data_IF_175624584985
#
_entry.id   IF_175624584985
#
_cell.length_a   1.000
_cell.length_b   1.000
_cell.length_c   1.000
_cell.angle_alpha   90.00
_cell.angle_beta   90.00
_cell.angle_gamma   90.00
#
_symmetry.space_group_name_H-M   'P 1'
#
loop_
_entity.id
_entity.type
_entity.pdbx_description
1 polymer ?
#
# COMPACT_ATOMS: atom_id res chain seq x y z
N UNK A 1 -35.14 -32.09 8.08
CA UNK A 1 -35.62 -31.60 6.50
C UNK A 1 -37.15 -31.35 6.27
N UNK A 2 -37.67 -32.35 6.91
CA UNK A 2 -39.32 -32.40 6.68
C UNK A 2 -39.78 -30.94 6.85
N UNK A 3 -39.11 -29.99 7.77
CA UNK A 3 -39.87 -28.98 8.27
C UNK A 3 -39.32 -28.23 7.42
N UNK A 4 -38.17 -28.20 7.05
CA UNK A 4 -37.60 -27.35 5.61
C UNK A 4 -38.52 -27.41 4.60
N UNK A 5 -38.79 -28.60 4.02
CA UNK A 5 -39.87 -29.00 3.06
C UNK A 5 -41.55 -28.53 3.24
N UNK A 6 -41.47 -28.08 4.38
CA UNK A 6 -43.06 -27.74 4.68
C UNK A 6 -43.44 -26.67 3.87
N UNK A 7 -44.68 -27.01 3.03
CA UNK A 7 -45.01 -25.39 2.23
C UNK A 7 -44.92 -24.09 2.76
N UNK A 8 -45.21 -23.97 3.51
CA UNK A 8 -44.90 -22.74 4.71
C UNK A 8 -43.33 -22.20 4.73
N UNK A 9 -42.59 -23.07 4.67
CA UNK A 9 -41.11 -22.83 4.87
C UNK A 9 -40.11 -23.07 3.92
N UNK A 10 -40.95 -24.04 2.62
CA UNK A 10 -39.92 -24.44 1.46
C UNK A 10 -39.14 -23.07 0.77
N UNK A 11 -40.15 -22.03 0.92
CA UNK A 11 -39.65 -20.82 0.08
C UNK A 11 -38.60 -19.83 1.10
N UNK A 12 -38.69 -20.13 2.08
CA UNK A 12 -37.88 -19.28 3.35
C UNK A 12 -36.41 -19.47 3.39
N UNK A 13 -35.52 -18.78 3.80
CA UNK A 13 -34.73 -19.21 4.76
C UNK A 13 -34.47 -19.35 5.37
N UNK A 14 -33.32 -20.47 6.62
CA UNK A 14 -33.27 -20.63 7.82
C UNK A 14 -33.43 -19.74 8.62
N UNK A 15 -32.92 -18.23 8.66
CA UNK A 15 -33.21 -16.86 8.80
C UNK A 15 -34.33 -16.56 9.75
N UNK A 16 -35.48 -16.60 8.24
CA UNK A 16 -36.73 -16.86 8.47
C UNK A 16 -37.76 -17.76 9.07
N UNK A 17 -37.24 -19.31 8.74
CA UNK A 17 -37.87 -20.20 9.48
C UNK A 17 -37.65 -20.44 10.68
N UNK A 18 -36.02 -20.35 11.41
CA UNK A 18 -36.19 -20.31 12.62
C UNK A 18 -36.92 -19.44 13.33
N UNK A 19 -37.30 -17.99 13.51
CA UNK A 19 -38.12 -17.21 14.27
C UNK A 19 -39.16 -17.67 14.01
N UNK A 20 -39.61 -18.31 12.72
CA UNK A 20 -41.44 -18.33 12.81
C UNK A 20 -41.93 -20.07 13.61
N UNK A 21 -40.88 -21.11 13.60
CA UNK A 21 -40.99 -21.70 14.65
C UNK A 21 -40.59 -21.23 16.18
N UNK A 22 -40.09 -20.24 16.29
CA UNK A 22 -39.92 -20.02 17.60
C UNK A 22 -41.49 -19.11 18.25
N UNK A 23 -41.89 -18.64 16.61
CA UNK A 23 -43.08 -17.77 17.39
C UNK A 23 -44.24 -18.53 17.37
N UNK A 24 -44.33 -19.79 16.99
CA UNK A 24 -45.05 -20.40 17.39
C UNK A 24 -44.91 -21.76 18.78
N UNK A 25 -43.72 -21.41 19.69
CA UNK A 25 -43.16 -21.95 20.70
C UNK A 25 -42.25 -23.39 20.05
N UNK A 26 -41.45 -23.46 19.12
CA UNK A 26 -40.93 -24.46 18.70
C UNK A 26 -39.67 -24.50 18.47
N UNK A 27 -38.97 -24.96 18.88
CA UNK A 27 -37.26 -24.70 18.61
C UNK A 27 -36.90 -26.33 18.38
N UNK A 28 -36.21 -26.34 17.10
CA UNK A 28 -35.46 -27.58 16.74
C UNK A 28 -34.03 -27.63 16.55
N UNK A 29 -33.38 -26.43 16.26
CA UNK A 29 -31.96 -25.80 16.33
C UNK A 29 -32.08 -24.38 15.86
N UNK A 30 -30.27 -23.95 16.25
CA UNK A 30 -29.79 -22.80 15.41
C UNK A 30 -29.87 -22.48 14.12
N UNK A 31 -29.99 -21.44 13.37
CA UNK A 31 -29.71 -21.05 12.26
C UNK A 31 -28.56 -21.56 11.35
N UNK A 32 -27.75 -22.03 12.10
CA UNK A 32 -26.45 -21.94 11.55
C UNK A 32 -26.20 -23.56 11.36
N UNK A 33 -27.00 -24.07 12.05
CA UNK A 33 -27.11 -26.03 12.38
C UNK A 33 -28.12 -26.29 10.59
N UNK A 34 -29.01 -25.32 10.75
CA UNK A 34 -29.87 -25.29 9.39
C UNK A 34 -29.37 -25.27 8.26
N UNK A 35 -28.52 -24.29 7.84
CA UNK A 35 -28.09 -24.16 7.22
C UNK A 35 -26.54 -24.68 6.97
N UNK A 36 -26.58 -25.78 7.43
CA UNK A 36 -24.84 -27.00 7.78
C UNK A 36 -25.60 -27.75 7.41
N UNK A 37 -27.33 -28.05 7.87
CA UNK A 37 -28.23 -29.50 7.18
C UNK A 37 -28.57 -29.14 5.70
N UNK A 38 -29.07 -28.15 5.25
CA UNK A 38 -29.18 -27.99 4.37
C UNK A 38 -28.18 -28.14 3.31
N UNK A 39 -26.90 -27.38 3.77
CA UNK A 39 -25.72 -27.47 2.68
C UNK A 39 -25.38 -28.97 2.37
N UNK A 40 -25.22 -29.77 3.63
CA UNK A 40 -25.27 -31.18 3.55
C UNK A 40 -25.96 -31.86 2.14
N UNK A 41 -27.24 -31.61 2.38
CA UNK A 41 -28.53 -31.82 1.39
C UNK A 41 -28.10 -31.26 -0.10
N UNK A 42 -27.21 -30.54 -0.65
CA UNK A 42 -27.27 -29.29 -1.61
C UNK A 42 -28.38 -28.46 -1.91
N UNK A 43 -28.95 -28.42 -0.92
CA UNK A 43 -30.25 -27.37 -0.79
C UNK A 43 -30.45 -25.79 -0.55
N UNK A 44 -29.25 -25.28 -0.35
CA UNK A 44 -28.75 -24.53 -0.36
C UNK A 44 -28.43 -23.39 -1.59
N UNK A 45 -29.46 -22.92 -2.65
CA UNK A 45 -29.40 -22.33 -3.86
C UNK A 45 -29.67 -20.78 -3.70
N UNK A 46 -28.50 -20.39 -4.20
CA UNK A 46 -28.79 -18.85 -4.34
C UNK A 46 -30.30 -18.45 -5.01
N UNK A 47 -31.12 -17.50 -4.26
CA UNK A 47 -32.20 -17.05 -4.91
C UNK A 47 -31.70 -15.52 -5.77
N UNK A 48 -32.36 -15.55 -6.95
CA UNK A 48 -32.19 -14.64 -7.88
C UNK A 48 -31.72 -14.72 -9.12
N UNK A 49 -31.70 -14.06 -9.94
CA UNK A 49 -31.06 -13.60 -11.27
C UNK A 49 -29.56 -12.62 -10.93
N UNK A 50 -29.22 -13.30 -9.98
CA UNK A 50 -27.92 -12.60 -9.73
C UNK A 50 -26.89 -12.65 -10.35
N UNK A 51 -26.64 -11.76 -11.61
CA UNK A 51 -25.62 -12.00 -12.41
C UNK A 51 -24.24 -12.73 -11.42
N UNK A 52 -23.81 -13.72 -12.04
CA UNK A 52 -22.79 -14.31 -11.45
C UNK A 52 -21.46 -14.00 -11.22
N UNK A 53 -20.86 -13.28 -10.61
CA UNK A 53 -19.57 -12.29 -9.97
C UNK A 53 -18.65 -13.15 -11.09
N UNK A 54 -18.26 -12.34 -11.74
CA UNK A 54 -17.54 -12.37 -13.09
C UNK A 54 -15.74 -12.56 -12.55
N UNK A 55 -14.97 -13.87 -11.73
CA UNK A 55 -13.89 -14.02 -11.37
C UNK A 55 -12.82 -13.00 -11.89
N UNK A 56 -12.66 -11.77 -11.76
CA UNK A 56 -11.28 -10.70 -12.58
C UNK A 56 -10.82 -11.93 -12.13
N UNK A 57 -9.29 -11.85 -13.03
CA UNK A 57 -8.35 -12.77 -13.51
C UNK A 57 -7.34 -11.72 -12.24
N UNK A 58 -6.59 -12.27 -11.89
CA UNK A 58 -5.19 -11.86 -10.63
C UNK A 58 -4.82 -10.76 -11.58
N UNK A 59 -5.03 -9.03 -10.65
CA UNK A 59 -4.26 -8.23 -11.79
C UNK A 59 -2.34 -8.90 -11.59
N UNK A 60 -2.11 -8.17 -12.77
CA UNK A 60 -0.33 -8.75 -12.72
C UNK A 60 0.29 -7.97 -11.75
N UNK A 61 1.09 -7.87 -11.09
CA UNK A 61 1.55 -7.09 -10.10
C UNK A 61 2.88 -6.88 -10.34
N UNK A 62 2.92 -5.32 -10.56
CA UNK A 62 4.11 -5.03 -10.85
C UNK A 62 5.63 -5.22 -9.93
N UNK A 63 6.38 -5.58 -10.00
CA UNK A 63 7.56 -5.79 -9.03
C UNK A 63 8.97 -4.69 -9.61
N UNK A 64 9.69 -4.91 -8.34
CA UNK A 64 10.92 -4.21 -8.82
C UNK A 64 11.95 -5.32 -8.21
N UNK A 65 12.81 -5.34 -8.91
CA UNK A 65 14.39 -5.52 -8.48
C UNK A 65 15.65 -4.84 -8.69
N UNK A 66 15.53 -3.63 -8.75
CA UNK A 66 16.68 -2.83 -8.66
C UNK A 66 16.05 -1.03 -8.47
N UNK A 67 16.14 -0.22 -8.19
CA UNK A 67 16.30 1.01 -7.97
C UNK A 67 15.50 1.76 -9.63
N UNK A 68 14.46 2.18 -9.42
CA UNK A 68 14.00 3.32 -10.97
C UNK A 68 13.41 2.43 -12.04
N UNK A 69 12.65 1.17 -11.02
CA UNK A 69 12.09 0.58 -12.17
C UNK A 69 10.19 0.58 -12.07
N UNK A 70 9.96 1.47 -10.55
CA UNK A 70 8.47 1.19 -10.36
C UNK A 70 8.74 2.07 -9.15
N UNK A 71 8.04 2.91 -9.38
CA UNK A 71 7.43 4.63 -8.55
C UNK A 71 6.39 4.21 -8.13
N UNK A 72 5.95 4.64 -6.93
CA UNK A 72 4.63 4.98 -6.42
C UNK A 72 4.70 6.63 -5.94
N UNK A 73 3.59 7.00 -6.30
CA UNK A 73 3.27 8.55 -6.08
C UNK A 73 2.02 8.93 -5.16
N UNK A 74 1.97 10.17 -5.16
CA UNK A 74 1.05 10.24 -4.59
C UNK A 74 1.17 11.86 -3.77
N UNK A 75 -0.22 12.63 -3.58
CA UNK A 75 -0.21 14.15 -3.31
C UNK A 75 -1.10 13.96 -2.03
N UNK A 76 -0.50 14.59 -0.79
CA UNK A 76 -1.02 14.63 0.60
C UNK A 76 -1.21 16.74 0.45
N UNK A 77 -1.92 16.77 1.10
CA UNK A 77 -2.19 18.56 1.93
C UNK A 77 -1.44 18.15 3.24
N UNK A 78 -0.93 19.69 3.14
CA UNK A 78 -0.13 19.96 4.52
C UNK A 78 -1.04 21.53 5.08
N UNK A 79 -1.00 21.49 6.37
CA UNK A 79 -1.53 22.39 6.96
C UNK A 79 -1.02 23.54 6.82
N UNK A 80 -2.10 24.79 6.66
CA UNK A 80 -1.36 26.13 7.11
C UNK A 80 -2.03 27.05 8.37
N UNK A 81 -1.17 27.67 8.92
CA UNK A 81 -1.97 28.48 9.85
C UNK A 81 -3.05 29.71 9.64
N UNK A 82 -3.14 29.67 8.09
CA UNK A 82 -4.29 29.93 7.94
C UNK A 82 -5.73 29.23 7.39
N UNK A 83 -6.72 29.36 7.94
CA UNK A 83 -8.10 28.64 8.02
C UNK A 83 -8.11 28.47 6.48
N UNK A 84 -8.40 27.16 6.12
CA UNK A 84 -8.68 27.09 4.50
C UNK A 84 -8.43 27.38 3.54
N UNK A 85 -6.65 27.51 3.97
CA UNK A 85 -5.91 27.44 3.01
C UNK A 85 -5.32 26.02 3.31
N UNK A 86 -4.71 25.35 2.32
CA UNK A 86 -3.78 24.28 1.95
C UNK A 86 -2.45 24.28 1.16
N UNK A 87 -1.41 23.99 1.70
CA UNK A 87 -0.10 23.57 0.94
C UNK A 87 -0.52 21.69 -0.10
N UNK A 88 0.08 21.88 -0.82
CA UNK A 88 -0.25 20.01 -1.62
C UNK A 88 1.54 19.68 -1.99
N UNK A 89 1.73 18.77 -1.08
CA UNK A 89 3.05 18.10 -1.20
C UNK A 89 2.23 16.96 -2.11
N UNK A 90 3.64 16.66 -3.26
CA UNK A 90 3.52 16.11 -4.40
C UNK A 90 4.97 15.05 -3.95
N UNK A 91 4.62 14.18 -4.04
CA UNK A 91 5.75 12.69 -3.67
C UNK A 91 5.97 11.58 -4.47
N UNK A 92 7.30 11.29 -5.11
CA UNK A 92 7.38 10.18 -5.52
C UNK A 92 8.52 9.12 -4.66
N UNK A 93 8.15 8.01 -5.11
CA UNK A 93 8.52 7.41 -3.91
C UNK A 93 9.30 5.84 -4.83
N UNK A 94 10.45 5.79 -4.98
CA UNK A 94 10.80 4.61 -5.48
C UNK A 94 10.66 3.27 -4.40
N UNK A 95 9.75 2.27 -5.00
CA UNK A 95 9.58 1.07 -4.63
C UNK A 95 10.60 -0.10 -3.88
N UNK A 96 11.33 -0.10 -4.61
CA UNK A 96 12.64 -1.13 -4.04
C UNK A 96 13.45 -0.14 -3.19
N UNK A 97 13.81 0.73 -3.52
CA UNK A 97 14.40 1.26 -2.14
C UNK A 97 14.11 2.06 -1.40
N UNK A 98 12.67 2.35 -1.26
CA UNK A 98 11.57 3.60 -0.41
C UNK A 98 11.97 4.54 -0.08
N UNK A 99 13.35 4.97 -1.44
CA UNK A 99 13.82 6.41 -1.48
C UNK A 99 12.76 7.50 -2.01
N UNK A 100 12.52 8.34 -1.57
CA UNK A 100 11.78 9.33 -2.05
C UNK A 100 13.17 10.38 -3.10
N UNK A 101 12.61 10.05 -4.28
CA UNK A 101 13.13 10.27 -5.55
C UNK A 101 12.75 11.63 -5.69
N UNK A 102 11.55 12.33 -5.49
CA UNK A 102 11.23 13.85 -6.15
C UNK A 102 10.17 14.00 -5.39
N UNK A 103 9.92 15.11 -5.32
CA UNK A 103 9.13 16.09 -4.07
C UNK A 103 8.72 17.22 -4.46
N UNK A 104 7.71 17.67 -4.28
CA UNK A 104 7.45 19.33 -4.65
C UNK A 104 6.33 19.91 -3.08
N UNK A 105 6.31 21.47 -2.75
CA UNK A 105 5.17 22.02 -2.64
C UNK A 105 4.69 23.08 -3.44
N UNK A 106 3.38 22.99 -3.45
CA UNK A 106 2.75 23.90 -4.12
C UNK A 106 1.31 24.36 -3.60
N UNK A 107 0.73 25.71 -4.21
CA UNK A 107 -0.33 26.32 -3.51
C UNK A 107 -1.71 25.82 -3.70
N UNK A 108 -1.58 24.84 -5.09
CA UNK A 108 -2.67 23.99 -5.98
C UNK A 108 -2.18 22.72 -6.34
N UNK A 109 -3.49 21.92 -6.49
CA UNK A 109 -3.25 20.66 -7.08
C UNK A 109 -3.66 20.84 -8.60
N UNK A 110 -2.33 20.03 -9.48
CA UNK A 110 -2.75 20.71 -11.18
C UNK A 110 -1.68 19.56 -11.24
N UNK A 111 -2.23 19.18 -13.08
CA UNK A 111 -1.56 18.10 -13.21
C UNK A 111 -0.39 18.33 -13.91
N UNK A 112 -0.40 19.39 -14.36
CA UNK A 112 0.83 20.75 -14.80
C UNK A 112 2.12 20.46 -14.19
N UNK A 113 1.57 20.20 -12.88
CA UNK A 113 2.67 20.69 -11.74
C UNK A 113 3.52 19.16 -11.51
N UNK A 114 2.42 17.87 -11.52
CA UNK A 114 2.65 16.56 -11.40
C UNK A 114 3.46 16.07 -13.01
N UNK A 115 3.53 16.56 -14.03
CA UNK A 115 3.94 16.38 -15.02
C UNK A 115 5.36 17.19 -14.91
N UNK A 116 5.76 18.46 -14.72
CA UNK A 116 6.80 19.15 -14.11
C UNK A 116 7.51 17.99 -13.16
N UNK A 117 7.44 17.83 -12.39
CA UNK A 117 7.72 16.97 -11.02
C UNK A 117 8.56 15.96 -11.65
N UNK A 118 7.33 14.71 -11.73
CA UNK A 118 7.85 13.51 -13.10
C UNK A 118 8.69 13.95 -14.07
N UNK A 119 9.21 14.62 -14.44
CA UNK A 119 10.32 15.41 -15.84
C UNK A 119 11.53 15.70 -14.84
N UNK A 120 11.41 16.49 -14.12
CA UNK A 120 12.76 16.77 -13.05
C UNK A 120 13.35 15.10 -11.92
N UNK A 121 12.25 14.61 -12.11
CA UNK A 121 12.55 13.55 -10.80
C UNK A 121 13.77 12.25 -11.86
N UNK A 122 12.80 11.86 -12.93
CA UNK A 122 13.47 11.13 -14.10
C UNK A 122 15.16 11.90 -14.22
N UNK A 123 15.10 12.95 -14.59
CA UNK A 123 16.19 13.69 -14.65
C UNK A 123 17.05 13.73 -13.95
N UNK A 124 16.60 13.77 -12.72
CA UNK A 124 17.90 13.92 -11.26
C UNK A 124 18.06 12.49 -11.17
N UNK A 125 17.32 11.52 -11.03
CA UNK A 125 17.71 9.84 -11.41
C UNK A 125 18.26 9.32 -12.30
N UNK A 126 18.70 9.86 -13.30
CA UNK A 126 18.82 9.64 -14.66
C UNK A 126 18.04 8.15 -15.19
N UNK A 127 16.98 7.96 -15.16
CA UNK A 127 16.47 6.96 -15.01
C UNK A 127 15.45 7.07 -16.72
N UNK A 128 15.60 8.34 -17.70
CA UNK A 128 14.82 8.01 -18.46
C UNK A 128 15.02 7.06 -19.60
N UNK A 129 15.65 6.39 -19.54
CA UNK A 129 16.17 5.22 -21.04
C UNK A 129 15.58 3.96 -20.50
N UNK A 130 15.18 3.51 -19.19
CA UNK A 130 15.18 2.37 -18.52
C UNK A 130 13.62 2.56 -18.27
N UNK A 131 12.88 1.17 -18.31
CA UNK A 131 11.49 1.21 -18.20
C UNK A 131 11.09 1.38 -16.55
N UNK A 132 10.50 2.24 -16.68
CA UNK A 132 10.15 2.83 -15.22
C UNK A 132 8.30 2.79 -15.14
N UNK A 133 7.86 2.37 -14.37
CA UNK A 133 6.69 2.29 -13.77
C UNK A 133 5.83 3.42 -12.82
N UNK A 134 5.33 3.86 -13.12
CA UNK A 134 4.40 4.79 -12.55
C UNK A 134 3.46 4.58 -11.75
N UNK A 135 2.93 4.19 -10.23
CA UNK A 135 1.86 4.02 -9.55
C UNK A 135 1.33 5.10 -9.22
N UNK A 136 -0.06 5.11 -9.24
CA UNK A 136 -0.65 6.56 -8.24
C UNK A 136 -2.15 5.65 -8.20
N UNK A 137 -3.01 6.15 -7.00
CA UNK A 137 -4.57 6.21 -6.98
C UNK A 137 -4.64 6.55 -8.07
N UNK A 138 -6.35 6.44 -8.03
CA UNK A 138 -7.55 7.13 -8.87
C UNK A 138 -7.60 8.90 -8.51
N UNK A 139 -7.10 9.43 -8.14
CA UNK A 139 -7.02 10.92 -8.08
C UNK A 139 -7.25 11.81 -9.22
N UNK A 140 -7.77 13.28 -9.48
CA UNK A 140 -7.97 13.85 -10.01
C UNK A 140 -6.70 14.73 -10.87
N UNK A 141 -5.59 14.93 -9.91
CA UNK A 141 -4.52 14.99 -10.84
C UNK A 141 -3.68 14.21 -11.60
N UNK A 142 -3.83 12.41 -10.64
CA UNK A 142 -3.20 11.51 -11.29
C UNK A 142 -4.15 10.81 -13.04
N UNK A 143 -4.88 11.55 -13.08
CA UNK A 143 -5.27 11.40 -14.26
C UNK A 143 -5.85 12.61 -15.17
N UNK A 144 -4.76 13.36 -15.10
CA UNK A 144 -5.16 14.70 -15.75
C UNK A 144 -4.40 14.01 -17.05
N UNK A 145 -5.19 15.07 -18.08
CA UNK A 145 -4.48 14.32 -19.47
C UNK A 145 -2.62 14.97 -20.09
N UNK A 146 -2.42 16.07 -19.50
CA UNK A 146 -1.24 16.33 -19.35
C UNK A 146 -0.35 15.67 -18.82
N UNK A 147 -0.12 15.04 -17.49
CA UNK A 147 0.64 13.81 -16.66
C UNK A 147 0.68 12.94 -17.80
N UNK A 148 -0.93 12.31 -17.98
CA UNK A 148 -0.57 11.07 -19.24
C UNK A 148 -0.13 11.40 -20.43
N UNK A 149 0.10 12.78 -20.96
CA UNK A 149 0.83 12.69 -22.31
C UNK A 149 2.15 12.86 -21.85
N UNK A 150 2.62 13.59 -20.55
CA UNK A 150 4.19 13.64 -20.28
C UNK A 150 4.57 12.50 -20.02
N UNK A 151 4.23 11.72 -19.87
CA UNK A 151 4.52 10.15 -19.21
C UNK A 151 4.22 8.96 -20.31
N UNK A 152 3.84 9.14 -21.67
CA UNK A 152 4.14 9.12 -22.55
C UNK A 152 5.58 9.51 -23.74
N UNK A 153 5.45 10.93 -23.29
CA UNK A 153 7.15 11.19 -23.82
C UNK A 153 8.37 10.78 -23.00
N UNK A 154 8.21 10.72 -21.82
CA UNK A 154 9.19 10.14 -20.96
C UNK A 154 9.05 8.55 -21.02
N UNK A 155 8.25 8.21 -22.18
CA UNK A 155 8.34 6.29 -21.73
C UNK A 155 8.17 5.75 -20.48
N UNK A 156 7.23 6.07 -19.80
CA UNK A 156 6.86 5.58 -18.42
C UNK A 156 6.00 5.05 -18.65
N UNK A 157 5.26 3.77 -18.07
CA UNK A 157 4.18 3.12 -18.36
C UNK A 157 3.48 3.22 -17.02
N UNK A 158 2.09 4.50 -17.02
CA UNK A 158 1.22 4.53 -16.07
C UNK A 158 0.62 3.16 -15.24
N UNK A 159 0.93 3.35 -14.11
CA UNK A 159 -0.33 2.23 -13.45
C UNK A 159 -1.10 2.93 -12.82
N UNK A 160 -2.57 2.48 -11.77
CA UNK A 160 -3.49 2.97 -11.50
C UNK A 160 -4.13 1.59 -10.36
N UNK A 161 -3.97 2.64 -8.92
CA UNK A 161 -5.02 1.79 -8.10
C UNK A 161 -6.46 1.03 -8.85
N UNK A 162 -6.76 -0.47 -8.50
CA UNK A 162 -7.98 -0.58 -8.57
C UNK A 162 -9.33 0.29 -8.39
N UNK A 163 -10.26 0.26 -9.53
CA UNK A 163 -11.63 1.04 -8.59
C UNK A 163 -11.83 0.68 -7.13
N UNK A 164 -12.28 0.92 -6.43
CA UNK A 164 -12.71 0.55 -5.03
C UNK A 164 -11.70 -0.31 -4.37
N UNK A 165 -10.64 0.13 -4.36
CA UNK A 165 -9.29 -1.21 -3.24
C UNK A 165 -8.86 0.70 -2.79
N UNK A 166 -8.54 0.63 -1.69
CA UNK A 166 -7.48 1.66 -0.83
C UNK A 166 -6.30 1.01 -0.72
N UNK A 167 -5.90 -0.09 -0.44
CA UNK A 167 -4.63 -0.88 -0.44
C UNK A 167 -3.79 -0.58 -1.58
N UNK A 168 -4.10 -0.48 -3.48
CA UNK A 168 -3.00 -0.54 -4.10
C UNK A 168 -2.24 0.46 -3.92
N UNK A 169 -1.95 1.66 -3.21
CA UNK A 169 -0.91 2.76 -3.05
C UNK A 169 -0.46 2.51 -1.32
N UNK A 170 -0.40 1.41 -0.81
CA UNK A 170 0.34 1.28 0.55
C UNK A 170 1.15 1.86 1.36
N UNK A 171 2.42 2.07 -0.65
CA UNK A 171 3.57 2.50 0.14
C UNK A 171 3.89 3.79 0.01
N UNK A 172 3.01 4.80 -0.70
CA UNK A 172 2.53 6.15 -0.36
C UNK A 172 2.10 6.84 1.21
N UNK A 173 1.14 5.93 0.74
CA UNK A 173 0.47 5.61 2.50
C UNK A 173 1.04 5.58 3.96
N UNK A 174 2.13 4.58 3.63
CA UNK A 174 2.90 4.38 4.76
C UNK A 174 4.31 5.15 4.88
N UNK A 175 4.43 6.06 3.79
CA UNK A 175 5.88 7.57 3.91
C UNK A 175 4.68 8.16 4.89
N UNK A 176 3.71 8.70 4.38
CA UNK A 176 2.84 9.89 4.58
C UNK A 176 2.68 9.68 6.29
N UNK A 177 2.14 8.61 6.64
CA UNK A 177 2.15 8.15 8.01
C UNK A 177 3.57 8.30 8.94
N UNK A 178 4.67 7.80 8.08
CA UNK A 178 6.08 7.69 8.60
C UNK A 178 6.30 9.44 8.85
N UNK A 179 5.96 10.21 7.56
CA UNK A 179 6.47 11.70 8.16
C UNK A 179 5.15 12.47 8.95
N UNK A 180 3.92 12.02 9.41
CA UNK A 180 3.07 12.25 9.82
C UNK A 180 3.24 12.77 11.52
N UNK A 181 4.41 11.45 11.88
CA UNK A 181 4.87 10.84 13.24
C UNK A 181 6.14 11.34 13.50
N UNK A 182 6.85 12.10 12.82
CA UNK A 182 8.07 12.86 12.91
C UNK A 182 7.95 14.07 13.97
N UNK A 183 8.85 14.40 14.92
CA UNK A 183 8.62 15.47 15.63
C UNK A 183 8.63 16.73 14.96
N UNK A 184 9.50 16.87 13.61
CA UNK A 184 9.26 17.56 12.61
C UNK A 184 7.97 17.94 12.26
N UNK A 185 6.87 17.36 12.36
CA UNK A 185 5.55 17.81 11.83
C UNK A 185 5.25 19.14 12.44
N UNK A 186 4.67 19.83 11.66
CA UNK A 186 4.27 21.49 12.43
C UNK A 186 2.72 20.84 12.42
N UNK A 187 2.62 20.91 13.72
CA UNK A 187 0.72 20.41 14.29
C UNK A 187 0.35 21.47 13.40
N UNK A 188 0.88 22.90 13.74
CA UNK A 188 -0.23 24.24 13.80
C UNK A 188 -0.10 24.57 12.59
N UNK A 189 0.42 23.55 11.37
CA UNK A 189 0.78 24.22 10.22
C UNK A 189 1.90 25.19 9.99
N UNK A 190 2.24 25.63 8.70
CA UNK A 190 2.90 25.83 7.75
C UNK A 190 2.33 27.90 7.50
N UNK A 191 3.31 28.71 8.11
CA UNK A 191 3.17 30.33 7.81
C UNK A 191 2.56 30.84 6.56
N UNK A 192 3.47 30.29 5.61
CA UNK A 192 3.58 30.20 3.93
C UNK A 192 4.26 29.07 3.20
N UNK A 193 4.15 28.74 1.59
CA UNK A 193 4.68 28.24 0.96
C UNK A 193 6.30 27.94 1.38
N UNK A 194 7.44 28.81 1.71
CA UNK A 194 8.05 28.67 1.40
C UNK A 194 9.31 28.03 3.06
N UNK A 195 7.97 28.11 4.46
CA UNK A 195 8.33 27.25 5.11
C UNK A 195 8.18 25.87 4.64
N UNK A 196 6.73 25.68 4.00
CA UNK A 196 6.23 24.19 3.86
C UNK A 196 7.36 23.60 2.43
N UNK A 197 8.20 24.37 1.50
CA UNK A 197 9.07 23.40 1.24
C UNK A 197 10.55 23.38 1.89
N UNK A 198 10.55 24.48 2.69
CA UNK A 198 11.88 24.02 3.52
C UNK A 198 11.81 22.98 4.36
N UNK A 199 10.69 22.73 5.05
CA UNK A 199 9.96 21.57 5.51
C UNK A 199 10.60 20.23 4.81
N UNK A 200 9.69 20.41 3.68
CA UNK A 200 9.73 19.03 2.10
C UNK A 200 11.36 18.96 2.16
N UNK A 201 12.27 19.71 2.57
CA UNK A 201 13.42 19.61 1.78
C UNK A 201 14.40 18.65 3.13
N UNK A 202 14.26 19.50 4.23
CA UNK A 202 14.49 18.63 5.88
C UNK A 202 13.92 17.47 5.88
N UNK A 203 12.61 17.34 5.75
CA UNK A 203 12.05 15.98 6.11
C UNK A 203 12.56 14.45 4.74
N UNK A 204 12.82 15.18 3.59
CA UNK A 204 13.23 14.37 2.35
C UNK A 204 14.36 13.83 2.55
N UNK A 205 15.72 15.25 3.08
CA UNK A 205 16.75 14.41 3.17
C UNK A 205 17.36 13.69 4.52
N UNK A 206 16.51 13.96 5.70
CA UNK A 206 16.12 13.17 6.86
C UNK A 206 16.05 11.66 6.43
N UNK A 207 14.71 11.37 5.67
CA UNK A 207 13.74 10.28 5.55
C UNK A 207 14.98 9.53 4.40
N UNK A 208 15.52 10.31 3.87
CA UNK A 208 16.67 9.35 2.35
C UNK A 208 18.18 9.12 3.08
N UNK A 209 18.87 9.64 4.28
CA UNK A 209 20.00 9.10 4.70
C UNK A 209 20.19 9.11 6.24
N UNK A 210 18.83 9.53 6.79
CA UNK A 210 19.09 9.24 8.44
C UNK A 210 18.19 8.38 8.72
N UNK A 211 16.71 8.04 8.75
CA UNK A 211 15.67 7.37 8.53
C UNK A 211 16.34 5.67 8.57
N UNK A 212 16.52 4.75 9.24
CA UNK A 212 16.43 3.27 9.06
C UNK A 212 15.03 2.66 8.80
N UNK A 213 14.69 2.60 7.38
CA UNK A 213 13.36 2.39 6.94
C UNK A 213 13.35 0.23 7.35
N UNK A 214 12.16 -0.06 7.84
CA UNK A 214 11.56 -1.33 8.71
C UNK A 214 11.77 -2.39 7.42
N UNK A 215 11.19 -2.15 6.43
CA UNK A 215 10.90 -2.80 5.12
C UNK A 215 11.89 -2.89 4.50
N UNK A 216 13.13 -2.13 4.60
CA UNK A 216 14.34 -2.49 3.84
C UNK A 216 15.54 -2.98 5.08
N UNK A 217 14.99 -3.60 5.95
CA UNK A 217 16.10 -4.29 7.13
C UNK A 217 16.70 -3.28 8.05
N UNK A 218 16.07 -1.92 7.92
CA UNK A 218 16.33 -0.76 8.71
C UNK A 218 18.28 -0.43 7.55
N UNK A 219 18.40 -0.36 6.77
CA UNK A 219 19.16 0.30 6.10
C UNK A 219 18.42 1.82 5.70
N UNK A 220 18.99 2.82 5.63
CA UNK A 220 18.25 3.90 4.82
C UNK A 220 18.30 3.98 3.68
N UNK A 221 16.90 4.21 2.86
CA UNK A 221 16.49 4.38 1.66
C UNK A 221 17.59 5.13 0.76
N UNK A 222 18.19 6.07 1.17
CA UNK A 222 19.19 6.46 -0.14
C UNK A 222 20.31 5.03 0.18
N UNK A 223 20.77 4.01 1.24
CA UNK A 223 21.97 3.48 1.14
C UNK A 223 21.79 2.51 0.26
N UNK A 224 19.87 1.81 0.37
CA UNK A 224 19.69 0.67 -0.42
C UNK A 224 19.70 1.30 -1.81
N UNK A 225 19.32 2.55 -2.19
CA UNK A 225 19.08 3.08 -3.44
C UNK A 225 20.13 3.04 -4.60
N UNK A 226 21.67 3.25 -3.23
CA UNK A 226 23.32 3.56 -4.28
C UNK A 226 23.80 2.07 -4.24
N UNK A 227 22.58 0.91 -3.56
CA UNK A 227 23.21 -0.27 -3.62
C UNK A 227 24.07 -0.52 -2.38
N UNK A 228 24.42 0.41 -1.50
CA UNK A 228 25.54 -0.42 -0.71
C UNK A 228 24.65 -0.92 1.13
N UNK A 229 23.58 -1.33 0.58
CA UNK A 229 22.70 -2.47 1.47
C UNK A 229 23.53 -3.50 2.22
N UNK A 230 23.52 -4.08 0.77
CA UNK A 230 24.56 -5.63 1.17
C UNK A 230 25.80 -5.50 1.95
N UNK A 231 26.62 -4.96 1.93
CA UNK A 231 27.71 -5.28 2.35
C UNK A 231 27.63 -4.18 3.97
N UNK A 232 26.04 -3.07 4.43
CA UNK A 232 25.86 -3.12 5.21
C UNK A 232 25.17 -4.35 6.75
N UNK A 233 23.95 -5.03 5.65
CA UNK A 233 23.23 -5.97 6.23
C UNK A 233 24.33 -6.67 6.38
N UNK A 234 25.38 -7.54 6.03
CA UNK A 234 26.25 -8.76 6.24
C UNK A 234 27.35 -8.64 7.12
N UNK A 235 27.74 -7.14 6.85
CA UNK A 235 28.23 -7.06 8.49
C UNK A 235 27.19 -7.19 9.49
N UNK A 236 26.29 -6.89 9.81
CA UNK A 236 25.40 -6.42 10.91
C UNK A 236 24.90 -7.80 11.46
N UNK A 237 24.81 -9.20 10.43
CA UNK A 237 24.49 -10.26 10.63
C UNK A 237 26.17 -10.66 10.98
N UNK A 238 27.52 -10.54 10.48
CA UNK A 238 28.64 -10.93 11.28
C UNK A 238 28.40 -10.41 12.71
N UNK A 239 28.00 -8.94 12.96
CA UNK A 239 28.28 -8.89 14.60
C UNK A 239 27.35 -9.37 15.45
N UNK A 240 25.92 -9.79 14.54
CA UNK A 240 24.86 -10.12 15.41
C UNK A 240 25.53 -11.78 15.90
N UNK A 241 25.66 -12.95 14.63
CA UNK A 241 26.65 -13.95 15.59
C UNK A 241 27.32 -13.63 15.90
N UNK A 242 28.68 -13.03 15.73
CA UNK A 242 30.07 -12.74 17.30
C UNK A 242 29.33 -12.52 18.02
N UNK A 243 28.38 -12.07 18.37
CA UNK A 243 27.65 -11.15 20.05
C UNK A 243 26.80 -12.46 20.29
N UNK A 244 26.23 -13.34 19.54
CA UNK A 244 25.66 -14.68 19.87
C UNK A 244 26.51 -15.97 20.00
N UNK A 245 27.76 -15.35 19.91
CA UNK A 245 28.57 -17.06 20.31
C UNK A 245 29.29 -16.68 21.25
N UNK A 246 29.63 -15.38 21.72
CA UNK A 246 29.78 -14.97 22.86
C UNK A 246 28.86 -14.86 23.91
N UNK A 247 27.84 -14.54 23.81
CA UNK A 247 27.09 -14.82 25.10
C UNK A 247 25.38 -15.48 24.35
N UNK A 248 25.61 -16.71 24.14
CA UNK A 248 24.28 -17.64 23.44
C UNK A 248 23.28 -17.36 24.36
N UNK A 249 23.02 -17.60 25.86
CA UNK A 249 21.92 -17.42 26.97
C UNK A 249 21.33 -16.38 26.50
N UNK A 250 21.61 -14.89 25.72
CA UNK A 250 20.99 -14.29 25.50
C UNK A 250 19.99 -14.34 24.26
N UNK A 251 20.12 -15.51 23.88
CA UNK A 251 19.37 -15.94 22.25
C UNK A 251 17.91 -17.04 22.84
N UNK A 252 17.31 -17.32 23.08
CA UNK A 252 16.15 -17.92 22.42
C UNK A 252 15.91 -18.45 21.41
N UNK A 253 16.64 -18.11 20.49
CA UNK A 253 15.76 -18.17 18.97
C UNK A 253 17.15 -18.01 17.95
N UNK A 254 17.00 -17.77 16.47
CA UNK A 254 18.18 -17.30 15.67
C UNK A 254 18.55 -15.69 15.82
N UNK A 255 19.10 -14.74 15.29
CA UNK A 255 19.40 -13.79 15.67
C UNK A 255 18.37 -12.87 14.37
N UNK A 256 17.77 -11.62 14.67
CA UNK A 256 17.61 -10.65 13.70
C UNK A 256 17.89 -10.71 12.28
N UNK A 257 16.75 -10.80 11.91
CA UNK A 257 16.91 -11.06 10.39
C UNK A 257 17.93 -9.98 9.48
N UNK A 258 18.86 -10.40 8.93
CA UNK A 258 19.75 -9.07 7.95
C UNK A 258 19.71 -9.60 6.43
N UNK A 259 19.40 -10.46 6.56
CA UNK A 259 19.51 -11.01 4.97
C UNK A 259 18.62 -9.89 3.43
N UNK A 260 19.05 -9.48 2.56
CA UNK A 260 19.07 -9.13 1.87
C UNK A 260 17.88 -9.49 1.08
N UNK A 261 16.71 -7.92 0.76
CA UNK A 261 15.31 -8.46 0.18
C UNK A 261 15.39 -7.99 -1.21
N UNK A 262 15.54 -9.43 -2.59
CA UNK A 262 15.78 -8.63 -3.66
C UNK A 262 15.05 -8.76 -4.64
N UNK A 263 13.95 -8.30 -4.44
CA UNK A 263 12.29 -8.16 -5.54
C UNK A 263 11.28 -7.86 -4.10
N UNK A 264 11.04 -6.62 -4.82
CA UNK A 264 9.57 -5.96 -3.86
C UNK A 264 8.56 -5.92 -4.53
N UNK A 265 7.30 -6.30 -4.33
CA UNK A 265 5.94 -6.26 -5.20
C UNK A 265 5.17 -5.03 -4.58
N UNK A 266 4.67 -4.25 -5.71
CA UNK A 266 3.41 -3.40 -5.31
C UNK A 266 2.20 -3.77 -4.58
N UNK A 267 1.89 -4.51 -4.98
CA UNK A 267 0.46 -5.77 -4.00
C UNK A 267 1.19 -7.33 -3.94
N UNK A 268 1.82 -7.35 -2.96
CA UNK A 268 1.93 -8.41 -2.44
C UNK A 268 1.13 -9.88 -2.32
N UNK A 269 1.10 -10.74 -3.24
CA UNK A 269 0.02 -11.64 -3.40
C UNK A 269 0.02 -12.55 -2.24
N UNK A 270 -1.12 -12.28 -1.66
CA UNK A 270 -0.98 -13.36 -0.69
C UNK A 270 -1.05 -14.75 -0.97
N UNK A 271 -0.07 -15.80 -1.11
CA UNK A 271 0.66 -16.76 -1.02
C UNK A 271 -0.12 -17.24 0.14
N UNK A 272 -1.06 -18.38 -0.49
CA UNK A 272 -1.95 -19.01 0.54
C UNK A 272 -0.71 -20.10 1.03
N UNK A 273 -0.81 -20.03 2.15
CA UNK A 273 0.39 -20.82 3.12
C UNK A 273 -1.01 -22.27 3.11
N UNK A 274 -0.09 -23.12 1.98
CA UNK A 274 -0.65 -24.52 1.88
C UNK A 274 -0.39 -25.08 3.54
N UNK A 275 -1.57 -24.84 4.30
CA UNK A 275 -1.46 -25.77 5.52
C UNK A 275 -2.01 -27.60 5.02
#
# INVERSE_FOLDING_TARGET
MAVCHQPEYASLPPSQIVPRLADNGVYLASESTFYRVLRRHGEVHHRGRKRTAHKRGKPATWTASAPNQLWAWDITWLPSTVKGRWFYLYMILDIFSRKIVGYEVHEAEKGELAAELVQRTVWKEKCGHNPLVLHADNGAAMKSQTLQIKLQELAITPSHSRPRVSNDNAYAESLFRTLKYVPAWPEEGFSDLTQARLWGDNVTGWYNEVHRHSGINYVTPGQRHRGEDKMILKHRDAVYRQAKLIHPERWSHSTRNWQWVGTVALNPEREKQAA
#
